data_IF_275322364418
#
_entry.id   IF_275322364418
#
_cell.length_a   1.000
_cell.length_b   1.000
_cell.length_c   1.000
_cell.angle_alpha   90.00
_cell.angle_beta   90.00
_cell.angle_gamma   90.00
#
_symmetry.space_group_name_H-M   'P 1'
#
loop_
_entity.id
_entity.type
_entity.pdbx_description
1 polymer ?
#
# COMPACT_ATOMS: atom_id res chain seq x y z
N UNK A 1 -20.63 -21.98 -13.18
CA UNK A 1 -21.78 -22.97 -13.12
C UNK A 1 -21.49 -24.38 -12.55
N UNK A 2 -20.22 -24.72 -11.73
CA UNK A 2 -20.27 -25.55 -10.32
C UNK A 2 -21.16 -25.05 -9.61
N UNK A 3 -21.14 -23.74 -8.86
CA UNK A 3 -22.25 -23.58 -7.70
C UNK A 3 -23.50 -24.12 -8.21
N UNK A 4 -23.97 -23.27 -9.84
CA UNK A 4 -25.15 -24.10 -10.01
C UNK A 4 -25.74 -25.51 -10.16
N UNK A 5 -24.82 -26.37 -10.24
CA UNK A 5 -24.99 -27.68 -10.49
C UNK A 5 -25.09 -28.21 -8.74
N UNK A 6 -23.58 -27.77 -7.88
CA UNK A 6 -24.12 -28.10 -6.30
C UNK A 6 -25.16 -27.78 -5.88
N UNK A 7 -25.78 -26.42 -6.15
CA UNK A 7 -27.43 -26.42 -6.20
C UNK A 7 -28.53 -27.08 -6.26
N UNK A 8 -28.46 -27.53 -7.72
CA UNK A 8 -29.59 -28.26 -8.18
C UNK A 8 -29.30 -29.94 -7.69
N UNK A 9 -28.20 -30.62 -7.18
CA UNK A 9 -27.76 -31.54 -6.88
C UNK A 9 -28.26 -31.58 -5.02
N UNK A 10 -28.11 -30.65 -4.07
CA UNK A 10 -28.37 -30.35 -2.84
C UNK A 10 -27.32 -31.60 -1.88
N UNK A 11 -26.46 -30.86 -2.82
CA UNK A 11 -24.86 -31.66 -2.44
C UNK A 11 -24.28 -30.22 -1.97
N UNK A 12 -23.59 -30.14 -0.27
CA UNK A 12 -22.78 -28.88 -0.17
C UNK A 12 -21.71 -29.87 0.07
N UNK A 13 -21.10 -29.79 -1.70
CA UNK A 13 -19.64 -29.99 -2.06
C UNK A 13 -18.42 -28.98 -1.39
N UNK A 14 -17.59 -29.26 -0.26
CA UNK A 14 -16.83 -28.15 0.11
C UNK A 14 -15.35 -28.54 -0.16
N UNK A 15 -15.44 -29.05 -1.84
CA UNK A 15 -14.25 -29.15 -2.68
C UNK A 15 -13.77 -28.26 -3.00
N UNK A 16 -12.57 -27.32 -2.88
CA UNK A 16 -12.26 -26.53 -3.22
C UNK A 16 -10.49 -26.34 -3.74
N UNK A 17 -10.35 -25.65 -4.89
CA UNK A 17 -8.49 -26.17 -5.08
C UNK A 17 -8.03 -24.42 -5.52
N UNK A 18 -7.05 -24.33 -4.88
CA UNK A 18 -6.49 -22.70 -5.23
C UNK A 18 -5.96 -22.91 -6.24
N UNK A 19 -6.24 -21.60 -6.99
CA UNK A 19 -5.66 -21.13 -8.23
C UNK A 19 -4.22 -21.33 -8.77
N UNK A 20 -3.14 -21.40 -8.09
CA UNK A 20 -1.76 -21.63 -8.29
C UNK A 20 -1.44 -23.51 -8.19
N UNK A 21 -2.90 -23.94 -7.87
CA UNK A 21 -2.52 -25.44 -7.76
C UNK A 21 -3.57 -26.51 -8.75
N UNK A 22 -4.16 -25.36 -10.14
CA UNK A 22 -5.10 -25.74 -10.96
C UNK A 22 -4.47 -26.40 -12.22
N UNK A 23 -5.18 -28.16 -12.16
CA UNK A 23 -4.50 -28.35 -13.49
C UNK A 23 -5.94 -28.92 -14.54
N UNK A 24 -5.86 -29.69 -15.56
CA UNK A 24 -6.81 -29.57 -16.75
C UNK A 24 -8.13 -30.31 -15.82
N UNK A 25 -7.80 -31.40 -15.22
CA UNK A 25 -8.59 -32.09 -14.59
C UNK A 25 -9.63 -31.07 -13.92
N UNK A 26 -8.89 -30.24 -13.04
CA UNK A 26 -10.29 -28.97 -12.35
C UNK A 26 -10.63 -28.19 -13.12
N UNK A 27 -10.34 -27.64 -14.33
CA UNK A 27 -11.33 -26.99 -15.32
C UNK A 27 -12.66 -27.92 -16.14
N UNK A 28 -13.30 -27.13 -16.15
CA UNK A 28 -14.56 -27.46 -17.37
C UNK A 28 -14.04 -27.28 -18.59
N UNK A 29 -13.57 -28.52 -19.00
CA UNK A 29 -13.03 -28.59 -20.71
C UNK A 29 -13.83 -29.56 -21.10
N UNK A 30 -14.68 -28.78 -22.25
CA UNK A 30 -15.32 -29.91 -23.49
C UNK A 30 -14.94 -29.10 -24.53
N UNK A 31 -15.34 -30.31 -25.74
CA UNK A 31 -15.40 -29.84 -26.92
C UNK A 31 -16.69 -30.27 -28.01
N UNK A 32 -16.66 -28.83 -28.47
CA UNK A 32 -18.46 -28.90 -28.81
C UNK A 32 -18.43 -30.08 -29.76
N UNK A 33 -17.60 -30.19 -31.29
CA UNK A 33 -17.65 -31.26 -31.92
C UNK A 33 -17.92 -32.69 -31.62
N UNK A 34 -16.72 -32.81 -30.72
CA UNK A 34 -16.52 -34.31 -30.40
C UNK A 34 -17.08 -34.65 -29.38
N UNK A 35 -17.74 -33.87 -28.46
CA UNK A 35 -18.42 -34.21 -26.99
C UNK A 35 -19.96 -33.55 -27.13
N UNK A 36 -20.00 -32.24 -27.70
CA UNK A 36 -21.67 -31.75 -27.26
C UNK A 36 -22.45 -32.78 -28.35
N UNK A 37 -21.98 -32.34 -29.69
CA UNK A 37 -22.57 -32.42 -31.29
C UNK A 37 -23.20 -33.70 -30.93
N UNK A 38 -22.59 -35.00 -30.61
CA UNK A 38 -22.90 -36.20 -30.62
C UNK A 38 -23.84 -36.37 -29.43
N UNK A 39 -24.01 -36.00 -28.45
CA UNK A 39 -24.76 -36.28 -26.60
C UNK A 39 -25.73 -35.24 -27.54
N UNK A 40 -25.92 -34.00 -28.11
CA UNK A 40 -27.39 -33.36 -28.43
C UNK A 40 -28.21 -34.09 -29.49
N UNK A 41 -27.37 -34.93 -30.39
CA UNK A 41 -27.83 -35.48 -31.19
C UNK A 41 -28.93 -36.84 -31.07
N UNK A 42 -27.51 -38.10 -30.20
CA UNK A 42 -28.19 -38.74 -29.52
C UNK A 42 -29.20 -39.07 -28.65
N UNK A 43 -29.86 -37.49 -27.63
CA UNK A 43 -31.30 -37.24 -27.41
C UNK A 43 -32.38 -36.41 -27.82
N UNK A 44 -32.33 -36.43 -29.49
CA UNK A 44 -33.00 -35.90 -30.40
C UNK A 44 -34.30 -37.04 -31.34
N UNK A 45 -35.33 -37.23 -30.69
CA UNK A 45 -36.12 -38.25 -31.21
C UNK A 45 -36.96 -37.44 -32.55
N UNK A 46 -37.36 -38.17 -33.07
CA UNK A 46 -38.16 -38.37 -34.72
C UNK A 46 -39.14 -38.71 -34.10
N UNK A 47 -40.69 -38.42 -34.42
CA UNK A 47 -41.86 -38.83 -34.29
C UNK A 47 -42.26 -38.41 -35.49
N UNK A 48 -43.25 -40.07 -36.45
CA UNK A 48 -43.74 -39.88 -37.29
C UNK A 48 -45.28 -40.06 -36.71
N UNK A 49 -45.92 -38.50 -37.08
CA UNK A 49 -47.36 -38.78 -36.77
C UNK A 49 -48.25 -39.24 -38.24
N UNK A 50 -49.38 -39.39 -37.76
CA UNK A 50 -50.38 -40.50 -38.34
C UNK A 50 -50.78 -39.14 -39.72
N UNK A 51 -50.44 -39.28 -40.75
CA UNK A 51 -50.25 -37.97 -41.83
C UNK A 51 -48.86 -38.06 -42.58
N UNK A 52 -47.58 -38.43 -42.08
CA UNK A 52 -46.60 -37.98 -42.80
C UNK A 52 -45.78 -36.55 -42.33
N UNK A 53 -46.16 -36.09 -40.96
CA UNK A 53 -45.37 -35.60 -40.78
C UNK A 53 -44.38 -35.95 -39.84
N UNK A 54 -43.46 -35.39 -39.73
CA UNK A 54 -42.03 -35.91 -39.18
C UNK A 54 -41.99 -34.63 -38.05
N UNK A 55 -41.73 -35.26 -37.04
CA UNK A 55 -41.62 -34.06 -35.34
C UNK A 55 -40.61 -34.28 -35.26
N UNK A 56 -39.66 -33.29 -34.52
CA UNK A 56 -37.99 -33.53 -33.55
C UNK A 56 -38.16 -33.02 -32.39
N UNK A 57 -38.37 -33.58 -31.35
CA UNK A 57 -38.16 -33.52 -29.86
C UNK A 57 -36.97 -33.70 -29.33
N UNK A 58 -36.25 -32.39 -28.35
CA UNK A 58 -35.39 -33.17 -27.78
C UNK A 58 -35.40 -33.08 -26.31
N UNK A 59 -34.75 -34.37 -25.77
CA UNK A 59 -34.90 -34.07 -24.17
C UNK A 59 -34.38 -33.90 -23.38
N UNK A 60 -34.50 -32.20 -23.02
CA UNK A 60 -33.37 -31.47 -22.09
C UNK A 60 -32.88 -31.99 -21.33
N UNK A 61 -34.42 -32.51 -19.89
CA UNK A 61 -33.95 -32.71 -19.04
C UNK A 61 -32.72 -34.21 -18.97
N UNK A 62 -32.75 -35.12 -20.09
CA UNK A 62 -31.79 -36.30 -20.52
C UNK A 62 -30.46 -35.45 -20.77
N UNK A 63 -30.81 -34.80 -21.75
CA UNK A 63 -29.54 -33.49 -22.10
C UNK A 63 -28.72 -32.90 -21.34
N UNK A 64 -29.23 -32.23 -20.14
CA UNK A 64 -28.77 -31.59 -18.72
C UNK A 64 -28.24 -32.45 -17.97
N UNK A 65 -28.95 -33.70 -17.77
CA UNK A 65 -28.09 -35.06 -16.98
C UNK A 65 -26.85 -35.29 -17.52
N UNK A 66 -26.86 -35.72 -18.60
CA UNK A 66 -25.52 -36.37 -19.48
C UNK A 66 -24.79 -35.09 -19.51
N UNK A 67 -25.20 -33.51 -19.94
CA UNK A 67 -23.83 -32.47 -19.29
C UNK A 67 -23.42 -32.58 -18.51
N UNK A 68 -24.22 -32.37 -16.60
CA UNK A 68 -23.89 -32.02 -15.81
C UNK A 68 -22.87 -33.22 -15.11
N UNK A 69 -23.75 -34.43 -15.88
CA UNK A 69 -22.58 -35.43 -14.95
C UNK A 69 -21.50 -35.64 -15.67
N UNK A 70 -21.34 -35.85 -17.05
CA UNK A 70 -20.04 -35.79 -17.97
C UNK A 70 -19.26 -34.72 -17.53
N UNK A 71 -19.40 -32.82 -17.30
CA UNK A 71 -18.57 -32.12 -17.69
C UNK A 71 -18.31 -31.38 -16.45
N UNK A 72 -19.23 -30.98 -15.58
CA UNK A 72 -19.63 -30.50 -14.40
C UNK A 72 -19.82 -31.11 -13.13
N UNK A 73 -20.00 -32.18 -12.83
CA UNK A 73 -19.81 -32.78 -12.10
C UNK A 73 -18.52 -33.45 -11.24
N UNK A 74 -18.08 -33.29 -10.02
CA UNK A 74 -16.85 -33.69 -9.60
C UNK A 74 -15.86 -32.57 -9.75
N UNK A 75 -16.27 -31.65 -10.38
CA UNK A 75 -15.06 -30.06 -10.65
C UNK A 75 -15.09 -29.21 -9.12
N UNK A 76 -14.18 -28.67 -8.98
CA UNK A 76 -13.98 -27.86 -7.63
C UNK A 76 -14.52 -26.73 -7.83
N UNK A 77 -14.53 -25.92 -6.82
CA UNK A 77 -14.94 -24.09 -6.71
C UNK A 77 -13.20 -23.66 -6.14
N UNK A 78 -13.05 -23.32 -7.30
CA UNK A 78 -11.52 -22.00 -7.47
C UNK A 78 -11.17 -21.17 -6.44
N UNK A 79 -10.57 -20.81 -5.55
CA UNK A 79 -10.32 -20.14 -4.90
C UNK A 79 -9.50 -18.82 -5.69
N UNK A 80 -9.33 -17.87 -5.36
CA UNK A 80 -8.81 -16.80 -5.76
C UNK A 80 -7.27 -16.59 -5.19
N UNK A 81 -6.79 -17.48 -4.39
CA UNK A 81 -5.28 -17.70 -3.71
C UNK A 81 -4.34 -18.53 -4.49
N UNK A 82 -3.37 -17.54 -4.99
CA UNK A 82 -2.15 -17.82 -5.83
C UNK A 82 -2.11 -17.66 -7.01
N UNK A 83 -2.61 -16.55 -7.06
CA UNK A 83 -2.90 -16.04 -8.77
C UNK A 83 -1.89 -15.64 -9.03
N UNK A 84 -1.05 -15.82 -10.32
CA UNK A 84 0.34 -15.40 -10.66
C UNK A 84 0.12 -13.44 -10.58
N UNK A 85 0.37 -12.95 -9.82
CA UNK A 85 0.22 -11.19 -10.03
C UNK A 85 1.51 -10.89 -9.91
N UNK A 86 2.00 -9.83 -10.96
CA UNK A 86 3.70 -9.01 -11.07
C UNK A 86 3.00 -7.94 -10.14
N UNK A 87 3.70 -8.25 -9.21
CA UNK A 87 3.56 -6.80 -7.95
C UNK A 87 4.83 -5.91 -8.12
N UNK A 88 4.74 -4.93 -8.62
CA UNK A 88 6.19 -3.99 -9.10
C UNK A 88 6.20 -3.24 -7.90
N UNK A 89 7.11 -3.99 -7.08
CA UNK A 89 7.66 -3.73 -5.98
C UNK A 89 9.02 -2.15 -5.97
N UNK A 90 9.28 -1.24 -6.93
CA UNK A 90 9.97 -0.37 -7.08
C UNK A 90 9.02 0.78 -5.83
N UNK A 91 8.52 1.20 -5.96
CA UNK A 91 7.95 1.74 -4.83
C UNK A 91 7.36 1.29 -3.17
N UNK A 92 7.76 1.09 -2.24
CA UNK A 92 7.67 0.49 -1.07
C UNK A 92 6.48 1.60 -0.54
N UNK A 93 5.54 1.52 -0.45
CA UNK A 93 4.54 2.14 0.39
C UNK A 93 4.87 2.24 1.82
N UNK A 94 5.46 2.59 2.30
CA UNK A 94 5.67 3.16 3.76
C UNK A 94 4.03 3.35 4.43
N UNK A 95 3.48 3.14 3.73
CA UNK A 95 2.64 3.46 4.51
C UNK A 95 1.86 2.18 5.14
N UNK A 96 1.79 0.77 3.45
CA UNK A 96 1.43 -0.23 4.22
C UNK A 96 2.44 -0.74 4.89
N UNK A 97 3.61 -0.28 5.09
CA UNK A 97 4.75 -0.51 5.96
C UNK A 97 4.54 -0.30 7.74
N UNK A 98 4.32 0.79 7.81
CA UNK A 98 3.72 1.27 9.20
C UNK A 98 2.65 0.67 9.59
N UNK A 99 1.26 0.45 8.70
CA UNK A 99 0.10 -0.11 9.11
C UNK A 99 0.89 -1.68 9.50
N UNK A 100 1.76 -2.08 8.67
CA UNK A 100 1.99 -3.98 8.80
C UNK A 100 2.83 -3.96 10.46
N UNK A 101 3.75 -2.73 10.81
CA UNK A 101 3.97 -2.22 11.79
C UNK A 101 3.33 -1.96 13.17
N UNK A 102 2.57 -1.39 13.02
CA UNK A 102 1.15 -0.66 14.01
C UNK A 102 0.68 -1.78 14.07
N UNK A 103 -0.01 -3.09 13.23
CA UNK A 103 -0.68 -3.88 13.81
C UNK A 103 -0.18 -4.89 14.93
N UNK A 104 1.64 -5.27 14.42
CA UNK A 104 2.63 -6.27 15.33
C UNK A 104 3.01 -5.76 16.74
N UNK A 105 3.25 -4.30 16.63
CA UNK A 105 3.83 -3.83 17.65
C UNK A 105 3.16 -2.37 18.01
N UNK A 106 3.08 -1.88 19.23
CA UNK A 106 2.62 -0.80 19.52
C UNK A 106 3.65 0.47 19.17
N UNK A 107 3.54 1.91 18.81
CA UNK A 107 4.27 2.65 18.17
C UNK A 107 4.22 4.16 19.00
N UNK A 108 5.04 4.66 19.62
CA UNK A 108 5.11 5.97 20.65
C UNK A 108 5.91 7.00 19.45
N UNK A 109 5.50 8.40 19.58
CA UNK A 109 6.27 9.31 19.20
C UNK A 109 7.90 9.47 19.68
N UNK A 110 8.71 10.14 19.46
CA UNK A 110 9.63 10.40 19.96
C UNK A 110 9.52 11.59 20.82
N UNK A 111 10.63 11.51 22.16
CA UNK A 111 10.56 12.76 23.22
C UNK A 111 11.12 14.04 22.65
N UNK A 112 11.09 15.03 23.32
CA UNK A 112 11.55 16.19 22.17
C UNK A 112 13.21 16.23 22.59
N UNK A 113 13.70 15.86 24.10
CA UNK A 113 15.07 15.32 24.25
C UNK A 113 16.35 14.87 23.72
N UNK A 114 15.20 13.78 23.17
CA UNK A 114 15.70 12.40 21.80
C UNK A 114 15.77 13.34 20.83
N UNK A 115 14.67 14.31 19.83
CA UNK A 115 14.78 14.60 18.91
C UNK A 115 16.30 15.92 18.43
N UNK A 116 16.18 16.66 19.77
CA UNK A 116 17.24 17.56 19.37
C UNK A 116 18.23 16.65 19.76
N UNK A 117 18.41 15.72 20.48
CA UNK A 117 20.14 15.19 20.68
C UNK A 117 20.27 14.18 19.19
N UNK A 118 19.13 13.78 18.82
CA UNK A 118 19.36 13.17 17.24
C UNK A 118 19.95 14.46 16.16
N UNK A 119 19.18 15.53 15.82
CA UNK A 119 19.74 16.54 15.55
C UNK A 119 20.90 17.16 16.07
N UNK A 120 21.04 17.19 17.06
CA UNK A 120 22.76 17.34 17.02
C UNK A 120 23.81 16.52 16.79
N UNK A 121 23.49 15.22 16.78
CA UNK A 121 24.66 14.24 16.18
C UNK A 121 24.69 13.99 15.19
N UNK A 122 23.44 14.81 13.87
CA UNK A 122 23.71 14.58 12.90
C UNK A 122 23.47 15.40 12.02
N UNK A 123 24.87 16.18 12.12
CA UNK A 123 24.81 17.05 11.73
C UNK A 123 25.45 17.21 9.82
N UNK A 124 25.49 16.49 9.29
CA UNK A 124 26.27 15.94 7.76
C UNK A 124 24.81 15.24 7.42
N UNK A 125 24.99 15.73 5.90
CA UNK A 125 24.05 15.13 5.28
C UNK A 125 24.38 13.74 5.08
N UNK A 126 26.08 13.29 4.97
CA UNK A 126 25.83 11.93 5.54
C UNK A 126 25.14 10.92 6.43
N UNK A 127 25.69 11.25 7.13
CA UNK A 127 25.39 10.73 8.77
C UNK A 127 23.48 10.53 8.62
N UNK A 128 23.04 11.55 8.21
CA UNK A 128 21.63 11.53 8.13
C UNK A 128 21.10 10.52 7.24
N UNK A 129 21.99 10.23 6.13
CA UNK A 129 21.38 9.40 5.09
C UNK A 129 21.88 7.58 5.39
N UNK A 130 22.78 7.52 5.86
CA UNK A 130 23.45 6.33 7.02
C UNK A 130 22.32 5.90 7.85
N UNK A 131 21.35 6.58 8.49
CA UNK A 131 20.69 6.74 9.91
C UNK A 131 19.76 6.07 8.90
N UNK A 132 18.88 7.33 8.18
CA UNK A 132 17.64 6.88 7.67
C UNK A 132 17.85 5.41 6.84
N UNK A 133 19.00 5.00 6.16
CA UNK A 133 19.10 4.04 5.38
C UNK A 133 19.18 2.63 6.55
N UNK A 134 19.58 2.73 7.55
CA UNK A 134 19.89 1.89 8.67
C UNK A 134 18.30 1.26 9.10
N UNK A 135 17.77 2.94 9.72
CA UNK A 135 15.74 2.77 10.21
C UNK A 135 15.41 1.77 8.87
N UNK A 136 15.48 2.13 7.30
CA UNK A 136 14.54 1.85 6.54
C UNK A 136 14.96 -0.20 6.14
N UNK A 137 16.01 -0.67 6.39
CA UNK A 137 16.13 -1.87 6.42
C UNK A 137 15.66 -2.13 7.90
N UNK A 138 15.42 -1.76 8.76
CA UNK A 138 15.09 -2.08 10.25
C UNK A 138 13.47 -1.91 10.03
N UNK A 139 13.20 -1.38 9.49
CA UNK A 139 11.44 -0.86 9.33
C UNK A 139 10.97 -2.28 8.33
N UNK A 140 11.98 -2.73 7.23
CA UNK A 140 11.51 -3.60 6.87
C UNK A 140 11.02 -4.74 7.03
N UNK A 141 12.36 -5.59 8.08
CA UNK A 141 12.42 -6.73 8.90
C UNK A 141 11.23 -6.72 9.84
N UNK A 142 10.71 -5.56 10.56
CA UNK A 142 9.78 -5.09 11.89
C UNK A 142 8.67 -5.19 11.11
N UNK A 143 8.44 -4.98 9.74
CA UNK A 143 7.03 -5.21 9.39
C UNK A 143 6.45 -6.70 8.96
N UNK A 144 7.41 -7.38 8.63
CA UNK A 144 7.99 -8.80 8.20
C UNK A 144 7.27 -9.31 9.76
N UNK A 145 8.58 -8.96 10.48
CA UNK A 145 8.72 -10.25 11.63
C UNK A 145 8.10 -9.57 12.94
N UNK A 146 7.66 -8.36 13.24
CA UNK A 146 7.22 -7.56 14.77
C UNK A 146 8.49 -7.75 15.51
N UNK A 147 8.12 -7.60 16.92
CA UNK A 147 9.47 -7.27 17.90
C UNK A 147 8.98 -6.64 18.81
N UNK A 148 9.53 -6.82 19.84
CA UNK A 148 9.40 -6.04 21.17
C UNK A 148 9.36 -4.62 21.28
N UNK A 149 8.15 -3.84 21.43
CA UNK A 149 8.14 -2.56 21.36
C UNK A 149 9.36 -1.95 22.47
N UNK A 150 9.70 -2.44 23.73
CA UNK A 150 10.43 -2.40 24.73
C UNK A 150 12.25 -2.29 24.04
N UNK A 151 12.08 -3.48 23.58
CA UNK A 151 13.26 -3.76 23.06
C UNK A 151 14.29 -2.24 22.42
N UNK A 152 15.69 -2.03 23.63
CA UNK A 152 16.61 -1.34 22.41
C UNK A 152 16.82 -1.62 20.87
N UNK A 153 17.07 -0.12 20.21
CA UNK A 153 16.52 -0.01 18.67
C UNK A 153 18.42 -0.73 18.06
N UNK A 154 19.49 -0.27 19.01
CA UNK A 154 20.58 -0.79 19.00
C UNK A 154 20.87 -2.24 19.39
N UNK A 155 20.21 -2.70 19.93
CA UNK A 155 20.70 -4.35 20.44
C UNK A 155 20.12 -5.00 18.97
N UNK A 156 18.25 -4.83 18.88
CA UNK A 156 17.80 -5.26 17.76
C UNK A 156 18.53 -5.07 16.43
N UNK A 157 19.01 -4.25 16.18
CA UNK A 157 20.43 -3.70 14.84
C UNK A 157 21.51 -4.87 14.66
N UNK A 158 22.24 -4.49 15.83
CA UNK A 158 23.44 -5.14 16.09
C UNK A 158 23.07 -6.62 16.29
N UNK A 159 22.45 -7.22 17.14
CA UNK A 159 22.21 -8.45 17.85
C UNK A 159 21.56 -9.08 16.85
N UNK A 160 20.39 -8.63 16.42
CA UNK A 160 19.53 -9.83 15.57
C UNK A 160 19.45 -9.76 14.33
N UNK A 161 19.53 -8.39 13.76
CA UNK A 161 20.07 -8.18 12.28
C UNK A 161 21.81 -8.10 11.98
N UNK A 162 22.13 -8.52 12.59
CA UNK A 162 23.65 -8.81 12.70
C UNK A 162 24.17 -7.52 12.00
N UNK A 163 23.87 -6.46 12.18
CA UNK A 163 24.38 -5.07 11.49
C UNK A 163 25.53 -3.99 12.00
N UNK A 164 26.15 -4.51 12.84
CA UNK A 164 26.84 -4.07 14.00
C UNK A 164 27.54 -3.00 13.48
N UNK A 165 28.64 -3.53 12.13
CA UNK A 165 30.01 -2.39 11.60
C UNK A 165 29.08 -1.21 10.74
N UNK A 166 28.00 -0.80 10.84
CA UNK A 166 27.56 -0.03 9.89
C UNK A 166 26.80 1.15 11.16
N UNK A 167 26.78 0.47 12.45
CA UNK A 167 25.76 0.93 13.36
C UNK A 167 26.83 1.95 14.03
N UNK A 168 28.34 2.03 13.75
CA UNK A 168 29.28 2.58 15.09
C UNK A 168 29.06 4.06 15.19
N UNK A 169 29.08 4.70 13.91
CA UNK A 169 28.65 6.17 13.81
C UNK A 169 27.23 6.23 14.28
N UNK A 170 25.93 6.19 14.33
CA UNK A 170 24.77 6.08 15.09
C UNK A 170 24.56 5.16 16.05
N UNK A 171 25.09 4.62 17.01
CA UNK A 171 24.87 3.82 17.88
C UNK A 171 24.68 4.62 19.01
N UNK A 172 25.03 6.07 19.24
CA UNK A 172 24.86 6.61 20.12
C UNK A 172 23.14 7.72 19.55
N UNK A 173 23.28 8.02 18.58
CA UNK A 173 21.67 8.02 18.75
C UNK A 173 20.68 7.15 18.37
N UNK A 174 20.55 5.50 17.99
CA UNK A 174 19.89 4.78 18.44
C UNK A 174 19.96 3.93 19.95
N UNK A 175 21.20 4.44 20.44
CA UNK A 175 20.70 4.07 22.16
C UNK A 175 19.71 4.96 22.91
N UNK A 176 18.71 5.93 22.47
CA UNK A 176 18.00 6.65 23.01
C UNK A 176 16.63 6.10 22.50
N UNK A 177 16.89 5.22 21.34
CA UNK A 177 15.47 4.63 21.06
C UNK A 177 14.98 3.28 21.49
N UNK A 178 13.99 2.95 21.71
CA UNK A 178 13.43 1.75 21.53
C UNK A 178 12.79 1.20 20.16
N UNK A 179 12.45 -0.22 19.79
CA UNK A 179 11.26 -0.18 18.76
C UNK A 179 10.13 0.55 18.37
N UNK A 180 9.39 0.68 19.60
CA UNK A 180 8.57 1.46 19.71
C UNK A 180 8.63 2.77 19.25
N UNK A 181 9.63 3.62 18.59
CA UNK A 181 9.93 4.68 18.17
C UNK A 181 10.10 4.41 16.65
N UNK A 182 10.68 3.39 16.28
CA UNK A 182 10.93 3.26 14.77
C UNK A 182 10.13 4.04 13.31
N UNK A 183 8.77 4.23 13.45
CA UNK A 183 8.33 5.09 12.56
C UNK A 183 8.63 6.75 12.73
N UNK A 184 8.60 7.00 13.91
CA UNK A 184 8.28 8.58 14.27
C UNK A 184 9.88 8.34 13.92
N UNK A 185 10.95 8.21 14.35
CA UNK A 185 12.28 8.39 13.85
C UNK A 185 12.56 8.38 13.01
N UNK A 186 12.07 7.34 11.79
CA UNK A 186 12.30 7.60 10.45
C UNK A 186 11.27 8.42 9.68
N UNK A 187 10.56 9.25 10.48
CA UNK A 187 9.75 10.26 9.98
C UNK A 187 10.51 11.26 10.29
N UNK A 188 11.15 11.50 11.26
CA UNK A 188 12.00 12.88 11.35
C UNK A 188 13.28 12.67 10.62
N UNK A 189 14.01 11.59 10.97
CA UNK A 189 15.12 11.30 9.39
C UNK A 189 15.46 11.44 8.30
N UNK A 190 13.81 11.13 7.97
CA UNK A 190 13.55 11.78 6.58
C UNK A 190 13.43 13.28 6.46
N UNK A 191 12.81 13.36 6.94
CA UNK A 191 12.85 15.40 7.27
C UNK A 191 14.14 15.97 7.38
N UNK A 192 14.82 15.76 8.16
CA UNK A 192 15.96 15.95 8.75
C UNK A 192 17.22 15.75 7.15
N UNK A 193 17.17 15.02 6.82
CA UNK A 193 17.94 14.28 5.20
C UNK A 193 17.18 15.87 4.62
N UNK A 194 16.14 15.66 4.10
CA UNK A 194 15.33 17.19 3.46
C UNK A 194 15.71 18.08 3.47
N UNK A 195 15.87 18.67 5.21
CA UNK A 195 16.76 19.96 5.57
C UNK A 195 17.87 20.09 5.20
N UNK A 196 18.64 19.05 5.73
CA UNK A 196 20.29 18.90 5.53
C UNK A 196 20.60 19.46 4.00
N UNK A 197 19.85 18.80 2.55
CA UNK A 197 20.02 18.97 1.33
C UNK A 197 19.32 20.48 0.99
N UNK A 198 18.63 20.98 1.61
CA UNK A 198 18.14 22.46 1.14
C UNK A 198 18.85 23.29 1.80
N UNK A 199 19.82 22.93 3.12
CA UNK A 199 20.74 23.87 3.06
C UNK A 199 22.23 24.02 2.01
N UNK A 200 22.13 22.60 1.70
CA UNK A 200 23.57 22.65 0.47
C UNK A 200 22.93 22.84 -0.55
N UNK A 201 21.74 23.75 -0.80
CA UNK A 201 20.63 24.31 -2.21
C UNK A 201 20.76 23.26 -3.21
N UNK A 202 20.85 22.46 -2.73
CA UNK A 202 20.23 21.23 -3.82
C UNK A 202 18.64 21.38 -3.66
N UNK A 203 18.19 20.32 -5.01
CA UNK A 203 16.74 19.88 -5.19
C UNK A 203 16.58 18.74 -3.95
N UNK A 204 15.64 19.25 -2.97
CA UNK A 204 14.92 17.92 -2.23
C UNK A 204 13.84 16.73 -2.42
N UNK A 205 13.02 17.33 -3.36
CA UNK A 205 11.41 16.76 -3.87
C UNK A 205 12.07 16.40 -5.49
N UNK A 206 13.07 15.76 -5.44
CA UNK A 206 13.11 15.50 -6.86
C UNK A 206 12.25 14.34 -7.70
N UNK A 207 11.79 13.52 -6.78
CA UNK A 207 10.78 12.29 -7.35
C UNK A 207 9.05 12.72 -7.53
N UNK A 208 8.73 13.93 -7.09
CA UNK A 208 7.73 14.39 -7.05
C UNK A 208 7.41 15.42 -8.31
N UNK A 209 6.35 15.44 -8.98
CA UNK A 209 5.77 16.11 -9.80
C UNK A 209 5.92 17.48 -9.63
N UNK A 210 6.51 17.64 -10.75
CA UNK A 210 6.30 19.09 -11.39
C UNK A 210 5.14 19.92 -10.62
N UNK A 211 3.81 19.44 -10.75
CA UNK A 211 2.78 19.96 -10.42
C UNK A 211 1.95 20.38 -9.01
N UNK A 212 3.31 19.81 -7.93
CA UNK A 212 3.34 20.02 -6.58
C UNK A 212 4.45 21.00 -6.30
N UNK A 213 4.98 21.66 -7.26
CA UNK A 213 6.35 22.48 -6.97
C UNK A 213 5.83 23.72 -7.26
N UNK A 214 5.02 24.54 -7.50
CA UNK A 214 4.25 25.68 -7.60
C UNK A 214 5.41 26.86 -6.33
N UNK A 215 5.94 27.81 -6.71
CA UNK A 215 6.49 28.59 -5.80
C UNK A 215 5.39 29.24 -5.30
N UNK A 216 5.47 29.29 -3.78
CA UNK A 216 4.77 30.74 -3.13
C UNK A 216 5.04 31.89 -3.44
N UNK A 217 3.91 32.29 -3.41
CA UNK A 217 4.30 33.95 -3.82
C UNK A 217 4.46 35.25 -2.56
N UNK A 218 5.55 35.78 -2.91
CA UNK A 218 6.00 36.78 -1.83
C UNK A 218 4.98 37.27 -0.43
N UNK A 219 4.05 37.87 -0.72
CA UNK A 219 2.69 37.91 -0.21
C UNK A 219 2.18 36.74 0.76
N UNK A 220 2.03 35.41 0.21
CA UNK A 220 1.91 34.20 0.69
C UNK A 220 2.78 33.75 1.57
N UNK A 221 4.09 33.84 1.39
CA UNK A 221 5.14 33.76 2.34
C UNK A 221 5.08 33.95 3.47
N UNK A 222 4.88 35.58 3.44
CA UNK A 222 4.76 36.45 4.62
C UNK A 222 3.55 36.42 5.22
N UNK A 223 2.51 35.90 5.31
CA UNK A 223 1.42 35.46 6.04
C UNK A 223 1.77 34.26 6.56
N UNK A 224 2.37 32.71 6.11
CA UNK A 224 2.43 31.98 6.38
C UNK A 224 3.94 31.89 7.86
N UNK A 225 4.57 32.78 7.74
CA UNK A 225 5.37 33.17 8.60
C UNK A 225 5.12 33.96 9.91
N UNK A 226 3.98 34.64 9.66
CA UNK A 226 3.32 35.44 10.79
C UNK A 226 2.59 34.15 11.37
N UNK A 227 2.17 33.33 10.93
CA UNK A 227 0.69 32.27 11.29
C UNK A 227 1.76 31.19 12.13
N UNK A 228 2.84 30.56 11.62
CA UNK A 228 3.36 29.79 12.34
C UNK A 228 4.43 30.17 13.25
N UNK A 229 4.65 31.38 13.99
CA UNK A 229 5.45 32.03 15.29
C UNK A 229 4.41 31.62 15.99
N UNK A 230 2.90 31.63 15.70
CA UNK A 230 1.91 31.15 16.66
C UNK A 230 1.66 29.78 17.14
N UNK A 231 2.07 29.41 15.92
CA UNK A 231 1.73 27.65 16.08
C UNK A 231 3.21 26.76 16.09
N UNK A 232 2.98 25.49 16.99
CA UNK A 232 4.56 24.78 17.00
C UNK A 232 5.26 24.70 15.55
N UNK A 233 5.93 25.18 14.83
CA UNK A 233 6.35 25.23 13.64
C UNK A 233 7.47 23.36 13.07
N UNK A 234 7.66 22.85 14.56
CA UNK A 234 8.33 21.45 13.85
C UNK A 234 7.73 20.55 13.69
N UNK A 235 6.51 20.36 14.31
CA UNK A 235 5.51 19.07 14.61
C UNK A 235 4.94 19.74 13.08
N UNK A 236 4.48 20.56 12.32
CA UNK A 236 3.68 20.93 11.49
C UNK A 236 4.94 20.44 10.13
N UNK A 237 6.14 20.74 10.20
CA UNK A 237 6.89 20.32 9.46
C UNK A 237 7.24 19.28 8.78
N UNK A 238 7.08 18.36 10.17
CA UNK A 238 7.02 16.89 10.19
C UNK A 238 6.27 16.20 9.33
N UNK A 239 4.96 16.73 9.70
CA UNK A 239 3.85 15.91 9.27
C UNK A 239 3.49 16.46 7.48
N UNK A 240 4.16 17.92 7.63
CA UNK A 240 4.20 18.52 6.13
C UNK A 240 4.69 17.49 5.38
N UNK A 241 6.27 17.15 5.76
CA UNK A 241 7.03 16.52 5.23
C UNK A 241 6.53 15.21 5.19
N UNK A 242 5.39 14.35 6.72
CA UNK A 242 5.29 13.08 6.07
C UNK A 242 4.30 12.55 4.63
N UNK A 243 3.40 13.71 4.22
CA UNK A 243 2.23 13.79 3.50
C UNK A 243 3.31 13.64 1.93
N UNK A 244 4.46 15.23 1.70
CA UNK A 244 4.94 15.02 0.82
C UNK A 244 5.73 13.87 0.40
N UNK A 245 6.33 13.31 1.21
CA UNK A 245 7.00 11.73 0.77
C UNK A 245 6.16 10.78 0.73
N UNK A 246 4.96 10.21 1.32
CA UNK A 246 4.28 9.01 1.62
C UNK A 246 3.37 9.22 0.13
N UNK A 247 2.34 10.93 0.07
CA UNK A 247 1.38 10.76 -0.43
C UNK A 247 1.66 11.19 -1.92
N UNK A 248 2.59 12.12 -1.96
CA UNK A 248 2.72 13.11 -3.41
C UNK A 248 3.32 12.16 -4.63
N UNK A 249 4.06 11.39 -4.33
CA UNK A 249 5.30 10.58 -4.96
C UNK A 249 4.33 9.62 -5.76
N UNK A 250 4.73 9.21 -7.06
CA UNK A 250 4.45 8.40 -7.95
C UNK A 250 3.14 8.75 -9.35
N UNK A 251 2.88 8.22 -10.20
CA UNK A 251 1.96 8.65 -10.85
C UNK A 251 0.47 8.57 -10.45
N UNK A 252 0.43 7.53 -9.43
CA UNK A 252 -1.31 7.48 -8.55
C UNK A 252 -1.77 8.88 -7.55
N UNK A 253 -0.17 9.91 -7.46
CA UNK A 253 -0.74 10.88 -6.92
C UNK A 253 -1.96 11.74 -6.48
N UNK A 254 -1.69 12.32 -8.28
CA UNK A 254 -3.12 13.06 -8.66
C UNK A 254 -4.32 12.28 -8.34
N UNK A 255 -4.62 11.11 -8.19
CA UNK A 255 -6.05 10.51 -8.67
C UNK A 255 -6.62 10.66 -6.94
N UNK A 256 -5.55 10.38 -6.19
CA UNK A 256 -5.71 10.88 -4.15
C UNK A 256 -5.51 11.75 -4.08
N UNK A 257 -4.70 13.32 -4.23
CA UNK A 257 -4.23 14.45 -4.01
C UNK A 257 -4.34 15.47 -5.22
N UNK A 258 -5.50 15.59 -5.70
CA UNK A 258 -5.75 16.70 -6.51
C UNK A 258 -4.65 18.20 -6.37
N UNK A 259 -3.75 18.51 -7.13
CA UNK A 259 -3.30 19.90 -6.93
C UNK A 259 -4.24 21.09 -6.91
N UNK A 260 -5.07 20.92 -7.37
CA UNK A 260 -5.92 22.48 -6.77
C UNK A 260 -6.88 22.47 -5.66
N UNK A 261 -6.65 20.74 -5.44
CA UNK A 261 -7.13 21.15 -3.54
C UNK A 261 -6.48 22.28 -2.73
N UNK A 262 -7.21 22.57 -1.84
CA UNK A 262 -7.00 23.65 -0.76
C UNK A 262 -6.37 22.55 0.29
N UNK A 263 -5.43 22.62 1.34
CA UNK A 263 -5.21 22.12 2.24
C UNK A 263 -6.15 21.57 3.50
N UNK A 264 -7.21 22.18 3.43
CA UNK A 264 -8.20 22.13 4.47
C UNK A 264 -9.75 20.96 3.74
N UNK A 265 -9.12 20.34 2.91
CA UNK A 265 -9.92 19.24 2.31
C UNK A 265 -9.14 17.89 2.51
N UNK A 266 -8.22 17.69 2.88
CA UNK A 266 -7.04 16.27 3.16
C UNK A 266 -8.25 16.03 4.41
N UNK A 267 -8.84 14.83 3.91
CA UNK A 267 -9.28 14.16 5.62
C UNK A 267 -8.04 12.71 5.71
N UNK A 268 -7.85 13.31 6.79
CA UNK A 268 -7.21 12.33 8.14
C UNK A 268 -6.35 12.62 9.49
N UNK A 269 -5.48 14.04 8.88
CA UNK A 269 -4.82 14.39 9.94
C UNK A 269 -4.27 15.73 10.12
N UNK A 270 -3.85 16.82 9.34
CA UNK A 270 -3.70 18.06 9.23
C UNK A 270 -4.69 18.69 9.83
N UNK A 271 -6.23 18.34 9.25
CA UNK A 271 -7.48 19.52 9.58
C UNK A 271 -7.50 19.31 11.23
N UNK A 272 -7.07 18.14 11.83
CA UNK A 272 -8.01 17.81 13.27
C UNK A 272 -7.01 18.40 14.32
N UNK A 273 -5.28 19.08 14.14
CA UNK A 273 -4.67 20.11 14.92
C UNK A 273 -3.72 21.21 14.49
N UNK A 274 -4.23 21.81 12.83
CA UNK A 274 -3.56 22.48 12.67
C UNK A 274 -5.07 23.42 12.16
N UNK A 275 -5.90 24.36 12.73
CA UNK A 275 -6.76 25.31 12.40
C UNK A 275 -5.92 26.44 11.20
N UNK A 276 -5.77 26.23 10.28
CA UNK A 276 -5.12 27.62 9.29
C UNK A 276 -6.77 28.18 9.25
N UNK A 277 -6.20 29.22 9.40
CA UNK A 277 -7.39 30.44 9.62
C UNK A 277 -8.64 30.37 8.07
N UNK A 278 -9.43 29.94 8.10
CA UNK A 278 -10.42 30.04 7.02
C UNK A 278 -10.28 30.72 5.91
N UNK A 279 -8.68 31.70 5.96
CA UNK A 279 -8.60 32.65 4.62
C UNK A 279 -7.19 32.54 3.98
N UNK A 280 -6.40 31.56 4.78
CA UNK A 280 -5.57 31.04 3.93
C UNK A 280 -5.04 29.74 3.87
N UNK A 281 -6.27 29.40 2.66
CA UNK A 281 -5.73 27.64 1.55
C UNK A 281 -5.43 27.35 1.01
N UNK A 282 -3.72 27.22 1.37
CA UNK A 282 -2.70 26.88 0.29
C UNK A 282 -3.38 26.05 -0.75
N UNK A 283 -2.95 25.68 -2.22
CA UNK A 283 -2.93 24.85 -2.84
C UNK A 283 -1.78 23.43 -2.34
N UNK A 284 -2.74 22.14 -2.60
CA UNK A 284 -1.49 21.15 -2.34
C UNK A 284 -0.42 20.93 -3.29
N UNK A 285 -0.80 22.17 -4.23
CA UNK A 285 0.39 22.66 -5.47
C UNK A 285 1.76 23.33 -4.68
N UNK A 286 1.12 23.92 -3.63
CA UNK A 286 2.25 24.74 -2.24
C UNK A 286 3.22 23.54 -1.83
N UNK A 287 2.94 22.68 -1.08
CA UNK A 287 3.81 21.83 -0.21
C UNK A 287 5.08 22.01 -0.11
N UNK A 288 5.94 21.35 -0.97
CA UNK A 288 7.23 21.38 -1.28
C UNK A 288 7.88 23.18 -0.91
N UNK A 289 7.15 23.96 -1.89
CA UNK A 289 7.78 25.24 -1.71
C UNK A 289 7.60 25.82 0.22
N UNK A 290 6.54 25.46 0.43
CA UNK A 290 6.18 25.72 1.98
C UNK A 290 6.94 25.33 3.04
N UNK A 291 7.30 23.86 2.97
CA UNK A 291 8.58 22.98 3.73
C UNK A 291 9.65 23.81 3.34
N UNK A 292 10.46 24.00 2.23
CA UNK A 292 12.03 25.17 1.72
C UNK A 292 11.67 26.23 2.80
N UNK A 293 10.14 27.16 2.25
CA UNK A 293 10.64 28.47 3.08
C UNK A 293 10.56 28.06 4.25
N UNK A 294 10.20 27.45 5.40
CA UNK A 294 9.82 27.83 6.47
C UNK A 294 11.37 26.82 7.29
N UNK A 295 12.64 26.21 6.31
CA UNK A 295 13.61 25.71 6.76
C UNK A 295 15.10 26.12 6.46
#
# INVERSE_FOLDING_TARGET
MVYMVQKFSEENNSYSVDTSEVTDQHVISYEVERDLTPLILSNCQYQVHQGGETSQEFDLEKIQRQISSRFLQGKPRLTLKGIPTLVYRRDWDYEHLFLSIKNKMAQNPLTNSAISAIRGQLQSYSDACEALSIIEVTLRFLSTAGGDPGMDLNVYIQDILQMGDQTALISKVLDRCQLRHVIALWLFLSAHKSEQRLRLKKEVFREIDVKYKEDLSPQHARLLHTFLNEAGLDAFLLELHEMIVLKLRGPQAESSFNPRWRYGLLSSVIILYFLFPSRILYGVCLCTSVFSKLR
#
